data_IF_845812557744
#
_entry.id   IF_845812557744
#
_cell.length_a   1.000
_cell.length_b   1.000
_cell.length_c   1.000
_cell.angle_alpha   90.00
_cell.angle_beta   90.00
_cell.angle_gamma   90.00
#
_symmetry.space_group_name_H-M   'P 1'
#
loop_
_entity.id
_entity.type
_entity.pdbx_description
1 polymer ?
#
# COMPACT_ATOMS: atom_id res chain seq x y z
N UNK A 1 -1.03 -4.10 -34.55
CA UNK A 1 -0.95 -4.81 -33.52
C UNK A 1 0.49 -4.08 -32.25
N UNK A 2 -0.09 -3.40 -31.64
CA UNK A 2 0.87 -2.55 -30.98
C UNK A 2 1.03 -3.81 -28.98
N UNK A 3 2.54 -3.91 -29.77
CA UNK A 3 2.71 -5.04 -28.48
C UNK A 3 3.75 -3.90 -27.66
N UNK A 4 2.83 -3.35 -26.43
CA UNK A 4 3.99 -1.97 -25.57
C UNK A 4 4.65 -2.98 -25.06
N UNK A 5 5.71 -3.42 -24.49
CA UNK A 5 6.66 -4.20 -23.72
C UNK A 5 6.29 -3.26 -22.29
N UNK A 6 6.04 -3.78 -21.50
CA UNK A 6 5.93 -3.84 -19.76
C UNK A 6 7.02 -3.97 -19.70
N UNK A 7 7.89 -2.89 -19.44
CA UNK A 7 9.10 -2.90 -18.32
C UNK A 7 9.00 -2.25 -17.54
N UNK A 8 9.08 -2.75 -16.14
CA UNK A 8 9.49 -2.10 -14.54
C UNK A 8 10.40 -0.93 -15.21
N UNK A 9 9.48 0.24 -14.50
CA UNK A 9 10.28 1.75 -14.36
C UNK A 9 11.63 0.94 -13.62
N UNK A 10 12.55 1.94 -13.75
CA UNK A 10 13.61 1.46 -12.35
C UNK A 10 13.72 2.60 -11.49
N UNK A 11 12.72 3.35 -11.43
CA UNK A 11 12.33 4.18 -9.97
C UNK A 11 11.00 3.66 -9.18
N UNK A 12 11.15 3.49 -7.85
CA UNK A 12 9.84 2.74 -7.56
C UNK A 12 8.92 3.75 -7.72
N UNK A 13 7.74 3.36 -7.19
CA UNK A 13 6.47 4.55 -6.93
C UNK A 13 6.82 5.06 -5.70
N UNK A 14 6.95 3.89 -4.40
CA UNK A 14 7.33 4.57 -3.04
C UNK A 14 8.55 3.84 -2.22
N UNK A 15 9.31 4.56 -1.14
CA UNK A 15 10.41 3.51 -0.73
C UNK A 15 9.50 3.78 1.08
N UNK A 16 9.29 2.45 1.86
CA UNK A 16 8.85 2.81 3.02
C UNK A 16 9.51 2.53 4.20
N UNK A 17 9.63 3.05 5.33
CA UNK A 17 10.32 2.59 6.63
C UNK A 17 9.39 1.19 7.34
N UNK A 18 10.11 0.33 6.53
CA UNK A 18 9.01 -1.09 7.06
C UNK A 18 10.43 -1.71 8.28
N UNK A 19 9.34 -2.69 9.26
CA UNK A 19 10.46 -3.80 9.81
C UNK A 19 10.17 -4.85 8.89
N UNK A 20 11.63 -5.49 9.19
CA UNK A 20 11.76 -6.97 8.57
C UNK A 20 12.08 -8.11 9.23
N UNK A 21 11.49 -7.82 10.45
CA UNK A 21 11.24 -9.11 11.32
C UNK A 21 10.32 -9.93 10.91
N UNK A 22 10.49 -11.63 10.57
CA UNK A 22 9.79 -12.40 10.19
C UNK A 22 8.99 -12.37 8.73
N UNK A 23 7.39 -11.95 9.17
CA UNK A 23 6.57 -11.67 8.11
C UNK A 23 6.40 -10.45 7.44
N UNK A 24 6.63 -9.73 8.66
CA UNK A 24 7.00 -8.20 8.59
C UNK A 24 7.64 -7.46 7.16
N UNK A 25 6.81 -6.22 6.85
CA UNK A 25 7.29 -5.65 5.60
C UNK A 25 6.62 -4.52 4.84
N UNK A 26 6.29 -5.05 3.91
CA UNK A 26 4.94 -4.45 2.65
C UNK A 26 4.33 -5.83 2.27
N UNK A 27 3.23 -5.85 2.92
CA UNK A 27 2.46 -7.23 2.69
C UNK A 27 1.18 -7.16 1.66
N UNK A 28 0.05 -5.55 1.78
CA UNK A 28 -0.60 -5.64 1.25
C UNK A 28 -0.93 -4.39 0.54
N UNK A 29 -1.73 -4.48 -0.94
CA UNK A 29 -1.96 -3.42 -1.30
C UNK A 29 -2.92 -3.36 -2.61
N UNK A 30 -3.80 -2.35 -2.41
CA UNK A 30 -5.07 -2.55 -3.09
C UNK A 30 -4.98 -0.85 -3.99
N UNK A 31 -5.63 -1.06 -5.27
CA UNK A 31 -6.28 0.00 -5.92
C UNK A 31 -7.36 0.50 -5.28
N UNK A 32 -7.59 2.04 -5.40
CA UNK A 32 -8.90 2.40 -5.11
C UNK A 32 -9.90 1.64 -6.21
N UNK A 33 -11.39 1.67 -5.91
CA UNK A 33 -12.53 1.30 -7.41
C UNK A 33 -12.31 1.89 -8.55
N UNK A 34 -11.89 3.42 -8.28
CA UNK A 34 -11.86 4.26 -9.24
C UNK A 34 -10.32 5.07 -9.38
N UNK A 35 -9.55 3.63 -9.03
CA UNK A 35 -8.07 4.25 -9.61
C UNK A 35 -7.74 5.36 -10.80
N UNK A 36 -8.60 5.02 -11.97
CA UNK A 36 -8.19 5.47 -13.17
C UNK A 36 -8.56 7.09 -13.31
N UNK A 37 -9.24 7.46 -12.20
CA UNK A 37 -9.77 9.13 -12.26
C UNK A 37 -9.37 9.63 -10.88
N UNK A 38 -8.57 8.73 -9.87
CA UNK A 38 -7.89 9.56 -8.43
C UNK A 38 -6.93 9.09 -8.26
N UNK A 39 -5.99 8.06 -8.95
CA UNK A 39 -4.76 7.33 -8.68
C UNK A 39 -4.86 6.52 -7.13
N UNK A 40 -5.63 6.67 -6.74
CA UNK A 40 -5.42 5.92 -5.00
C UNK A 40 -4.90 4.65 -5.06
N UNK A 41 -3.69 4.58 -4.36
CA UNK A 41 -3.26 3.36 -4.44
C UNK A 41 -2.98 3.40 -2.50
N UNK A 42 -3.54 1.84 -1.66
CA UNK A 42 -3.78 1.70 -0.36
C UNK A 42 -2.27 0.83 -0.28
N UNK A 43 -1.74 0.99 0.64
CA UNK A 43 -0.28 -0.22 1.18
C UNK A 43 -0.44 -0.38 2.91
N UNK A 44 -0.72 -1.69 2.73
CA UNK A 44 -0.73 -2.21 3.92
C UNK A 44 0.89 -2.97 4.87
N UNK A 45 1.35 -1.81 5.51
CA UNK A 45 2.68 -2.42 5.74
C UNK A 45 2.88 -2.43 6.99
N UNK A 46 4.20 -2.91 8.07
CA UNK A 46 4.84 -3.15 9.26
C UNK A 46 5.79 -1.77 9.11
N UNK A 47 5.21 -0.70 9.82
CA UNK A 47 6.14 0.46 9.74
C UNK A 47 7.14 -0.05 10.84
N UNK A 48 8.76 0.72 10.90
CA UNK A 48 10.01 -0.06 11.62
C UNK A 48 9.53 0.53 12.89
N UNK A 49 9.47 2.45 13.01
CA UNK A 49 9.54 3.04 14.21
C UNK A 49 8.45 3.97 14.87
N UNK A 50 7.50 3.56 15.41
CA UNK A 50 7.12 2.49 16.38
C UNK A 50 6.68 1.25 15.62
N UNK A 51 7.10 -0.31 15.66
CA UNK A 51 6.81 -1.47 14.96
C UNK A 51 5.56 -1.59 15.24
N UNK A 52 4.31 -1.32 13.82
CA UNK A 52 3.01 -1.25 13.89
C UNK A 52 3.00 -1.60 12.17
N UNK A 53 1.37 -2.16 12.32
CA UNK A 53 0.64 -2.40 11.48
C UNK A 53 0.41 -0.56 10.50
N UNK A 54 -0.20 -0.50 9.75
CA UNK A 54 -0.58 0.30 9.02
C UNK A 54 -0.97 0.17 7.79
N UNK A 55 -2.25 1.09 7.59
CA UNK A 55 -2.42 1.20 5.71
C UNK A 55 -2.36 2.84 5.99
N UNK A 56 -1.00 3.04 4.77
CA UNK A 56 -1.02 4.31 4.27
C UNK A 56 -1.36 4.06 2.79
N UNK A 57 -1.75 5.77 2.54
CA UNK A 57 -2.43 6.04 1.17
C UNK A 57 -1.66 6.93 -0.12
N UNK A 58 -1.57 6.72 -1.34
CA UNK A 58 -0.59 7.57 -1.79
C UNK A 58 -1.66 7.52 -2.96
N UNK A 59 -1.11 9.26 -3.61
CA UNK A 59 -2.00 9.50 -4.82
C UNK A 59 -1.06 8.87 -6.14
N UNK A 60 -1.20 8.43 -7.24
CA UNK A 60 0.01 8.17 -8.17
C UNK A 60 -0.49 8.88 -8.82
N UNK A 61 1.25 9.56 -9.34
CA UNK A 61 1.43 10.49 -10.26
C UNK A 61 2.56 10.10 -11.21
N UNK A 62 1.59 9.70 -12.74
CA UNK A 62 3.06 9.14 -13.25
C UNK A 62 4.12 7.81 -12.62
N UNK A 63 3.93 6.72 -11.90
CA UNK A 63 4.23 6.13 -11.61
C UNK A 63 4.38 6.54 -10.13
N UNK A 64 5.13 7.46 -9.98
CA UNK A 64 5.49 8.05 -8.31
C UNK A 64 4.42 8.66 -7.19
N UNK A 65 4.21 7.61 -6.36
CA UNK A 65 3.30 8.14 -5.05
C UNK A 65 3.87 9.19 -4.41
N UNK A 66 2.80 10.03 -4.16
CA UNK A 66 2.79 11.36 -3.45
C UNK A 66 1.76 11.25 -2.43
N UNK A 67 1.51 12.09 -2.19
CA UNK A 67 0.88 12.53 -0.92
C UNK A 67 0.76 11.74 0.16
N UNK A 68 1.60 11.32 0.45
CA UNK A 68 1.32 10.29 1.22
C UNK A 68 0.23 10.28 2.32
N UNK A 69 -0.63 9.70 2.47
CA UNK A 69 -1.40 9.80 4.14
C UNK A 69 -1.45 8.58 4.99
N UNK A 70 -1.22 8.09 6.56
CA UNK A 70 -1.83 7.30 7.44
C UNK A 70 -3.25 7.25 6.85
N UNK A 71 -3.83 6.48 6.68
CA UNK A 71 -5.07 6.16 6.84
C UNK A 71 -6.47 5.31 7.84
N UNK A 72 -5.40 4.15 8.12
CA UNK A 72 -5.71 3.40 9.49
C UNK A 72 -3.90 3.42 10.19
N UNK A 73 -3.82 3.42 11.34
CA UNK A 73 -3.01 3.67 11.65
C UNK A 73 -3.17 2.88 13.50
N UNK A 74 -1.63 2.64 13.50
CA UNK A 74 -1.51 1.84 15.94
C UNK A 74 -2.34 0.07 15.28
N UNK A 75 -1.83 -0.96 14.51
CA UNK A 75 -2.56 -1.98 13.94
C UNK A 75 -1.43 -2.35 14.60
N UNK A 76 -2.04 -3.58 15.60
CA UNK A 76 -1.42 -4.81 16.42
C UNK A 76 -0.41 -5.41 15.19
N UNK A 77 1.40 -5.20 15.96
CA UNK A 77 2.19 -5.73 14.80
C UNK A 77 2.89 -7.45 15.83
N UNK A 78 3.48 -8.53 14.63
CA UNK A 78 3.53 -9.21 15.57
C UNK A 78 4.73 -9.98 13.94
N UNK A 79 6.12 -10.73 14.87
CA UNK A 79 6.78 -11.48 13.93
C UNK A 79 5.71 -12.13 13.10
N UNK A 80 5.06 -12.82 13.11
CA UNK A 80 4.01 -13.99 12.44
C UNK A 80 2.71 -13.47 12.56
N UNK A 81 1.77 -14.11 11.42
CA UNK A 81 0.11 -14.21 11.40
C UNK A 81 -0.36 -13.00 11.49
N UNK A 82 0.69 -11.89 10.69
CA UNK A 82 -0.02 -10.59 10.50
C UNK A 82 -1.08 -9.95 9.90
N UNK A 83 -1.34 -11.03 8.53
CA UNK A 83 -2.58 -10.70 8.08
C UNK A 83 -2.11 -10.35 6.83
N UNK A 84 -2.83 -8.65 6.18
CA UNK A 84 -2.72 -7.72 5.51
C UNK A 84 -2.87 -8.10 4.11
N UNK A 85 -4.32 -8.56 4.37
CA UNK A 85 -4.87 -8.85 2.80
C UNK A 85 -6.20 -7.80 3.13
N UNK A 86 -5.80 -6.69 2.34
CA UNK A 86 -6.69 -5.50 2.02
C UNK A 86 -7.52 -5.61 0.54
N UNK A 87 -8.62 -4.59 0.55
CA UNK A 87 -9.45 -4.86 -0.23
C UNK A 87 -10.66 -4.18 -0.27
N UNK A 88 -11.08 -3.29 -1.28
CA UNK A 88 -12.51 -2.67 -1.19
C UNK A 88 -13.91 -3.69 -1.42
N UNK A 89 -14.56 -3.72 -0.51
CA UNK A 89 -16.04 -4.53 -0.66
C UNK A 89 -16.61 -3.99 -2.26
N UNK A 90 -17.88 -4.37 -2.73
CA UNK A 90 -18.72 -3.87 -3.57
C UNK A 90 -19.11 -2.73 -3.38
N UNK A 91 -19.60 -2.08 -2.18
CA UNK A 91 -20.05 -1.00 -1.64
C UNK A 91 -19.14 -0.02 -0.90
N UNK A 92 -19.94 1.52 -0.91
CA UNK A 92 -19.22 2.39 0.06
C UNK A 92 -19.01 1.73 1.81
N UNK A 93 -17.97 1.34 2.16
CA UNK A 93 -17.67 1.44 3.44
C UNK A 93 -18.10 2.75 4.43
N UNK A 94 -18.75 3.00 4.68
CA UNK A 94 -18.78 4.42 5.84
C UNK A 94 -18.92 3.55 7.15
N UNK A 95 -18.16 4.12 8.03
CA UNK A 95 -18.06 4.54 9.44
C UNK A 95 -19.15 4.74 9.93
#
# INVERSE_FOLDING_TARGET
MHYTRRCLTPHPLATLPVSINGENGLIGLAFHPHFDSNGLVYVFHTHLQPCRNQVVRFTDLDNLGIQETVVIDDLPAADIHIGGNIGFGPGKKHK
#
